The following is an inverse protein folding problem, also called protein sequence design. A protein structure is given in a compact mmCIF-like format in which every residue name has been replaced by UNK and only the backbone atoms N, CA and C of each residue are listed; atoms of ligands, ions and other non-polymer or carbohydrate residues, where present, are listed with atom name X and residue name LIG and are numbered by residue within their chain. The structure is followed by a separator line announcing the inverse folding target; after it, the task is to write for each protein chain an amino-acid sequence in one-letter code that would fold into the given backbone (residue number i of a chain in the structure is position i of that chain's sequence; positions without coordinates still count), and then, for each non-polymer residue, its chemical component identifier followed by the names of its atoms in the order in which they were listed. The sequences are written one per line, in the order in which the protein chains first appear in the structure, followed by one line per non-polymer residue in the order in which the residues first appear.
data_IF_605220306292
#
_entry.id   IF_605220306292
#
_cell.length_a   1.000
_cell.length_b   1.000
_cell.length_c   1.000
_cell.angle_alpha   90.00
_cell.angle_beta   90.00
_cell.angle_gamma   90.00
#
_symmetry.space_group_name_H-M   'P 1'
#
loop_
_entity.id
_entity.type
_entity.pdbx_description
1 polymer ?
#
# COMPACT_ATOMS: atom_id res chain seq x y z
N UNK A 1 15.49 -20.20 8.77
CA UNK A 1 14.06 -19.21 8.61
C UNK A 1 13.19 -19.82 7.98
N UNK A 2 12.19 -19.69 8.04
CA UNK A 2 11.13 -19.98 7.04
C UNK A 2 10.05 -18.51 6.65
N UNK A 3 9.28 -18.40 5.57
CA UNK A 3 9.09 -16.67 5.39
C UNK A 3 8.23 -16.14 5.79
N UNK A 4 7.11 -17.34 6.60
CA UNK A 4 6.25 -16.71 7.79
C UNK A 4 6.88 -15.90 9.01
N UNK A 5 8.08 -16.61 9.41
CA UNK A 5 8.98 -16.44 10.11
C UNK A 5 9.54 -14.67 9.83
N UNK A 6 10.16 -14.92 8.65
CA UNK A 6 11.25 -13.79 8.65
C UNK A 6 9.91 -12.66 8.45
N UNK A 7 8.72 -12.76 7.95
CA UNK A 7 7.35 -11.89 8.14
C UNK A 7 7.20 -11.36 9.36
N UNK A 8 7.18 -11.94 10.11
CA UNK A 8 6.54 -11.95 11.59
C UNK A 8 7.45 -10.95 11.99
N UNK A 9 9.14 -11.28 11.90
CA UNK A 9 10.03 -10.64 12.68
C UNK A 9 9.92 -9.37 12.04
N UNK A 10 9.99 -8.96 10.42
CA UNK A 10 9.71 -7.52 10.49
C UNK A 10 8.95 -6.80 10.80
N UNK A 11 7.21 -7.20 11.08
CA UNK A 11 6.17 -6.67 11.21
C UNK A 11 6.25 -6.18 12.85
N UNK A 12 7.18 -7.25 13.59
CA UNK A 12 7.93 -7.01 15.11
C UNK A 12 8.65 -5.49 15.19
N UNK A 13 9.43 -5.78 14.42
CA UNK A 13 10.90 -4.53 13.89
C UNK A 13 10.07 -3.54 13.81
N UNK A 14 9.15 -3.43 12.96
CA UNK A 14 8.44 -2.34 12.36
C UNK A 14 7.41 -1.72 13.74
N UNK A 15 6.84 -2.56 14.34
CA UNK A 15 5.98 -2.28 15.84
C UNK A 15 6.47 -1.29 16.57
N UNK A 16 8.08 -1.59 17.05
CA UNK A 16 9.20 -1.25 17.71
C UNK A 16 9.50 0.01 17.56
N UNK A 17 9.85 0.10 15.86
CA UNK A 17 10.23 1.52 15.63
C UNK A 17 9.03 2.67 15.24
N UNK A 18 7.87 1.57 15.08
CA UNK A 18 6.74 2.90 15.28
C UNK A 18 6.20 3.45 16.69
N UNK A 19 6.94 1.99 17.59
CA UNK A 19 6.25 2.90 19.03
C UNK A 19 7.20 4.11 19.16
N UNK A 20 8.62 3.54 19.29
CA UNK A 20 9.77 4.72 18.90
C UNK A 20 9.54 6.08 18.49
N UNK A 21 9.20 5.48 17.34
CA UNK A 21 8.61 7.14 16.52
C UNK A 21 7.42 7.94 17.09
N UNK A 22 6.49 7.40 17.65
CA UNK A 22 4.80 8.06 17.65
C UNK A 22 4.46 7.86 19.19
N UNK A 23 5.20 6.60 20.01
CA UNK A 23 4.56 6.67 21.52
C UNK A 23 3.70 5.69 21.73
N UNK A 24 2.39 4.84 20.84
CA UNK A 24 1.59 4.10 21.46
C UNK A 24 2.17 2.94 19.80
N UNK A 25 0.90 2.08 19.93
CA UNK A 25 1.32 0.44 19.21
C UNK A 25 0.79 0.83 18.18
N UNK A 26 1.32 0.30 16.85
CA UNK A 26 0.75 0.42 15.37
C UNK A 26 -0.70 -0.40 15.58
N UNK A 27 -1.18 -1.16 16.49
CA UNK A 27 -2.60 -1.87 16.36
C UNK A 27 -3.65 -0.79 16.78
N UNK A 28 -2.68 0.27 17.69
CA UNK A 28 -3.59 1.25 18.16
C UNK A 28 -3.54 2.33 16.82
N UNK A 29 -2.52 2.76 16.54
CA UNK A 29 -3.11 3.63 15.53
C UNK A 29 -4.29 2.73 14.21
N UNK A 30 -4.11 1.52 14.08
CA UNK A 30 -4.92 1.42 13.27
C UNK A 30 -6.55 1.52 13.50
N UNK A 31 -6.62 1.28 15.00
CA UNK A 31 -8.24 1.70 15.65
C UNK A 31 -8.15 2.95 15.39
N UNK A 32 -7.50 4.26 15.66
CA UNK A 32 -7.66 5.49 15.58
C UNK A 32 -7.96 5.74 14.10
N UNK A 33 -7.07 5.51 12.89
CA UNK A 33 -7.68 5.23 12.00
C UNK A 33 -8.69 4.45 11.31
N UNK A 34 -9.55 3.41 11.56
CA UNK A 34 -10.43 3.14 11.68
C UNK A 34 -11.72 4.33 11.88
N UNK A 35 -11.61 4.78 13.27
CA UNK A 35 -12.67 5.42 13.76
C UNK A 35 -12.58 6.68 13.07
N UNK A 36 -11.20 7.37 12.67
CA UNK A 36 -11.42 8.54 11.87
C UNK A 36 -12.31 8.17 10.25
N UNK A 37 -12.04 7.07 9.79
CA UNK A 37 -12.83 6.65 8.43
C UNK A 37 -14.06 7.05 8.94
N UNK A 38 -14.59 6.10 9.56
CA UNK A 38 -15.81 5.72 10.64
C UNK A 38 -16.72 7.02 10.11
N UNK A 39 -16.02 7.91 11.08
CA UNK A 39 -16.44 9.70 10.97
C UNK A 39 -16.76 10.13 9.76
N UNK A 40 -15.27 9.76 9.27
CA UNK A 40 -15.52 10.67 7.97
C UNK A 40 -16.09 10.15 6.86
N UNK A 41 -16.92 8.94 6.38
CA UNK A 41 -18.34 8.20 6.19
C UNK A 41 -19.64 8.59 6.26
N UNK A 42 -19.47 8.47 7.99
CA UNK A 42 -20.64 9.12 8.21
C UNK A 42 -21.25 10.86 8.12
N UNK A 43 -19.66 11.48 8.45
CA UNK A 43 -20.24 13.03 7.62
C UNK A 43 -20.47 12.66 6.21
N UNK A 44 -19.53 12.09 5.15
CA UNK A 44 -19.83 11.65 3.91
C UNK A 44 -21.37 11.53 3.57
N UNK A 45 -22.04 10.46 4.26
CA UNK A 45 -23.08 9.85 4.13
C UNK A 45 -24.45 11.16 4.40
N UNK A 46 -24.40 12.02 5.41
CA UNK A 46 -25.26 13.02 6.15
C UNK A 46 -25.15 13.72 4.68
N UNK A 47 -24.22 14.19 4.20
CA UNK A 47 -24.13 15.88 3.16
C UNK A 47 -24.92 15.17 2.04
N UNK A 48 -24.35 13.74 1.59
CA UNK A 48 -24.93 12.88 0.48
C UNK A 48 -26.79 13.41 0.62
N UNK A 49 -27.60 12.84 1.83
CA UNK A 49 -28.53 13.35 1.98
C UNK A 49 -28.90 14.23 2.03
N UNK A 50 -28.02 14.95 2.09
CA UNK A 50 -29.09 16.88 2.02
C UNK A 50 -28.55 17.36 0.34
N UNK A 51 -27.84 16.42 0.01
CA UNK A 51 -28.00 16.91 -1.54
C UNK A 51 -28.79 15.87 -2.30
N UNK A 52 -29.82 14.89 -1.58
CA UNK A 52 -30.75 14.44 -2.65
C UNK A 52 -30.13 12.87 -3.21
N UNK A 53 -28.88 12.21 -2.11
CA UNK A 53 -28.75 10.85 -2.11
C UNK A 53 -28.65 10.13 -0.71
N UNK A 54 -29.30 8.90 -1.57
CA UNK A 54 -29.72 8.12 0.17
C UNK A 54 -28.09 7.98 1.05
N UNK A 55 -26.98 7.44 0.48
CA UNK A 55 -25.73 7.76 1.09
C UNK A 55 -24.49 8.35 0.66
N UNK A 56 -23.20 7.92 0.93
CA UNK A 56 -22.30 8.75 0.27
C UNK A 56 -21.82 7.08 -0.94
N UNK A 57 -22.19 6.39 -0.77
CA UNK A 57 -22.28 5.24 -2.00
C UNK A 57 -22.86 5.25 -3.33
N UNK A 58 -23.90 5.57 -3.20
CA UNK A 58 -25.07 6.03 -4.22
C UNK A 58 -24.67 7.19 -4.47
N UNK A 59 -24.03 8.04 -4.22
CA UNK A 59 -23.30 9.27 -4.77
C UNK A 59 -22.28 8.90 -5.88
N UNK A 60 -21.25 8.14 -4.77
CA UNK A 60 -20.31 7.65 -6.01
C UNK A 60 -20.06 6.68 -7.12
N UNK A 61 -21.46 5.90 -6.85
CA UNK A 61 -21.99 4.81 -7.91
C UNK A 61 -22.19 5.63 -9.22
N UNK A 62 -23.35 7.09 -8.57
CA UNK A 62 -23.72 8.21 -9.69
C UNK A 62 -22.45 8.66 -10.34
N UNK A 63 -21.55 9.23 -9.61
CA UNK A 63 -20.65 9.80 -10.29
C UNK A 63 -20.00 8.82 -11.22
N UNK A 64 -19.12 7.58 -10.82
CA UNK A 64 -18.62 6.92 -11.92
C UNK A 64 -19.27 6.38 -12.83
N UNK A 65 -20.83 6.49 -12.57
CA UNK A 65 -21.67 5.57 -14.30
C UNK A 65 -21.58 7.16 -15.37
N UNK A 66 -21.26 7.99 -14.34
CA UNK A 66 -20.67 9.34 -15.98
C UNK A 66 -19.73 9.79 -16.16
N UNK A 67 -18.62 8.67 -15.96
CA UNK A 67 -16.96 8.87 -16.44
C UNK A 67 -17.23 7.83 -17.71
N UNK A 68 -17.18 8.53 -18.97
CA UNK A 68 -16.70 8.05 -19.84
C UNK A 68 -15.19 7.66 -20.40
N UNK A 69 -15.21 6.61 -20.90
CA UNK A 69 -13.55 6.09 -21.25
C UNK A 69 -13.67 6.45 -22.77
N UNK A 70 -12.70 7.10 -23.19
CA UNK A 70 -12.29 7.90 -24.32
C UNK A 70 -10.22 7.51 -24.93
N UNK A 71 -10.58 6.63 -25.59
CA UNK A 71 -9.07 5.76 -26.06
C UNK A 71 -7.95 7.05 -25.85
N UNK A 72 -8.01 8.16 -26.65
CA UNK A 72 -7.23 9.31 -26.47
C UNK A 72 -6.89 10.19 -25.55
N UNK A 73 -7.84 10.39 -24.53
CA UNK A 73 -7.88 11.31 -23.66
C UNK A 73 -8.45 10.67 -21.97
N UNK A 74 -8.35 9.36 -22.22
CA UNK A 74 -8.87 8.44 -20.76
C UNK A 74 -10.09 9.09 -20.49
N UNK A 75 -10.06 8.90 -18.53
CA UNK A 75 -12.02 8.75 -18.40
C UNK A 75 -12.36 10.32 -18.33
N UNK A 76 -13.43 10.64 -18.86
CA UNK A 76 -13.72 12.14 -18.53
C UNK A 76 -14.97 11.79 -17.87
N UNK A 77 -15.21 13.23 -17.03
CA UNK A 77 -16.25 13.36 -16.97
C UNK A 77 -17.42 14.33 -17.55
N UNK A 78 -18.22 13.49 -17.68
CA UNK A 78 -19.72 14.27 -18.60
C UNK A 78 -19.93 15.54 -18.03
N UNK A 79 -20.69 16.42 -18.66
CA UNK A 79 -20.64 17.66 -18.62
C UNK A 79 -21.78 17.72 -17.06
N UNK A 80 -22.99 16.95 -17.43
CA UNK A 80 -23.57 17.05 -16.08
C UNK A 80 -23.08 16.37 -14.76
N UNK A 81 -21.42 15.71 -14.67
CA UNK A 81 -20.95 15.69 -13.28
C UNK A 81 -20.28 16.62 -13.09
N UNK A 82 -19.89 17.48 -13.73
CA UNK A 82 -19.10 18.58 -13.66
C UNK A 82 -19.86 19.34 -13.29
N UNK A 83 -21.20 19.79 -13.55
CA UNK A 83 -21.89 20.55 -12.87
C UNK A 83 -22.66 20.41 -11.79
N UNK A 84 -22.92 19.25 -10.99
CA UNK A 84 -23.22 19.03 -10.37
C UNK A 84 -22.23 18.64 -9.48
N UNK A 85 -20.24 18.56 -9.66
CA UNK A 85 -19.34 18.80 -8.82
C UNK A 85 -19.31 20.23 -8.30
N UNK A 86 -19.58 20.67 -8.82
CA UNK A 86 -18.96 22.45 -9.01
C UNK A 86 -20.30 22.98 -7.84
N UNK A 87 -21.56 21.42 -7.30
CA UNK A 87 -22.44 22.50 -6.49
C UNK A 87 -22.23 22.45 -5.23
N UNK A 88 -21.41 21.45 -4.97
CA UNK A 88 -21.21 20.69 -3.67
C UNK A 88 -19.30 20.50 -3.48
N UNK A 89 -18.46 21.78 -3.29
CA UNK A 89 -17.20 21.77 -3.15
C UNK A 89 -17.39 21.07 -1.56
N UNK A 90 -18.43 21.00 -0.65
CA UNK A 90 -18.23 20.31 1.05
C UNK A 90 -17.79 18.74 1.17
N UNK A 91 -18.83 18.16 -0.34
CA UNK A 91 -18.86 16.72 -0.25
C UNK A 91 -17.36 16.19 -0.84
N UNK A 92 -17.14 17.00 -1.75
CA UNK A 92 -15.59 16.60 -2.69
C UNK A 92 -14.54 17.29 -1.51
N UNK A 93 -14.33 17.93 -0.69
CA UNK A 93 -13.81 18.13 0.12
C UNK A 93 -13.72 17.14 1.43
N UNK A 94 -14.83 16.68 1.84
CA UNK A 94 -14.84 15.77 2.73
C UNK A 94 -14.43 14.33 2.37
N UNK A 95 -14.16 14.00 0.69
CA UNK A 95 -14.20 12.82 -0.19
C UNK A 95 -12.36 12.63 0.20
N UNK A 96 -12.04 14.03 -0.06
CA UNK A 96 -10.45 14.22 -0.54
C UNK A 96 -9.54 13.81 0.62
N UNK A 97 -10.62 14.11 2.02
CA UNK A 97 -10.08 14.17 3.32
C UNK A 97 -10.70 12.45 4.01
N UNK A 98 -11.12 12.16 3.32
CA UNK A 98 -11.56 10.24 3.86
C UNK A 98 -9.72 10.05 4.32
N UNK A 99 -9.48 9.61 5.22
CA UNK A 99 -8.29 9.41 6.05
C UNK A 99 -8.41 7.77 5.37
N UNK A 100 -7.92 7.24 4.21
CA UNK A 100 -7.84 6.10 3.83
C UNK A 100 -6.71 5.50 4.53
N UNK A 101 -7.01 4.35 5.26
CA UNK A 101 -6.64 3.64 5.91
C UNK A 101 -4.73 3.52 5.56
N UNK A 102 -3.90 4.12 6.03
CA UNK A 102 -2.57 4.42 6.02
C UNK A 102 -1.85 3.70 4.34
N UNK A 103 -2.28 4.33 3.42
CA UNK A 103 -1.97 3.33 2.20
C UNK A 103 -0.31 2.82 1.73
N UNK A 104 0.13 3.13 3.08
CA UNK A 104 1.76 2.71 3.17
C UNK A 104 1.50 1.52 3.70
N UNK A 105 0.94 1.16 4.94
CA UNK A 105 0.66 -0.51 5.53
C UNK A 105 -0.04 -1.10 4.82
N UNK A 106 -1.11 -1.12 3.77
CA UNK A 106 -1.90 -1.41 2.92
C UNK A 106 -0.71 -2.08 1.89
N UNK A 107 -0.20 -0.94 1.17
CA UNK A 107 1.08 -1.46 0.23
C UNK A 107 2.13 -1.92 0.57
N UNK A 108 2.73 -1.84 1.93
CA UNK A 108 3.73 -2.99 2.38
C UNK A 108 2.50 -4.49 2.86
N UNK A 109 2.01 -4.65 3.48
CA UNK A 109 1.56 -5.95 3.42
C UNK A 109 1.01 -6.67 2.36
N UNK A 110 0.36 -5.68 1.15
CA UNK A 110 0.27 -6.23 -0.17
C UNK A 110 1.65 -6.74 -0.65
N UNK A 111 2.61 -5.68 -0.46
CA UNK A 111 4.31 -6.27 -1.08
C UNK A 111 4.46 -7.74 -0.02
N UNK A 112 4.56 -7.78 1.39
CA UNK A 112 4.57 -8.67 2.15
C UNK A 112 4.05 -9.93 1.25
N UNK A 113 2.91 -10.19 1.66
CA UNK A 113 1.88 -10.92 0.27
C UNK A 113 2.34 -11.57 -0.92
N UNK A 114 2.53 -10.63 -1.75
CA UNK A 114 3.15 -11.00 -2.65
C UNK A 114 5.13 -11.33 -2.57
N UNK A 115 5.30 -11.65 -1.89
CA UNK A 115 7.12 -12.08 -1.51
C UNK A 115 6.68 -13.41 -1.35
N UNK A 116 5.56 -13.65 -0.20
CA UNK A 116 5.06 -14.76 0.37
C UNK A 116 4.93 -16.40 -0.68
N UNK A 117 3.63 -15.44 -1.40
CA UNK A 117 3.30 -16.08 -3.08
C UNK A 117 5.06 -16.28 -4.02
N UNK A 118 5.58 -15.66 -4.21
CA UNK A 118 6.50 -15.83 -4.72
C UNK A 118 7.79 -16.89 -4.24
N UNK A 119 7.65 -16.97 -3.02
CA UNK A 119 8.55 -17.37 -2.60
C UNK A 119 7.97 -19.38 -2.53
N UNK A 120 6.83 -18.98 -2.46
CA UNK A 120 6.10 -20.70 -2.47
C UNK A 120 5.79 -21.38 -4.17
N UNK A 121 6.09 -19.93 -4.78
CA UNK A 121 5.89 -20.40 -6.44
C UNK A 121 7.81 -21.13 -6.68
N UNK A 122 8.64 -20.46 -6.10
CA UNK A 122 9.97 -21.09 -6.47
C UNK A 122 10.02 -22.65 -5.82
N UNK A 123 9.50 -22.24 -4.58
CA UNK A 123 9.47 -23.71 -4.13
C UNK A 123 9.12 -24.68 -4.96
N UNK A 124 7.96 -24.03 -5.46
CA UNK A 124 7.45 -25.16 -6.86
C UNK A 124 8.21 -25.87 -8.33
N UNK A 125 9.21 -24.87 -8.32
CA UNK A 125 10.27 -24.95 -9.54
C UNK A 125 11.69 -26.15 -8.55
N UNK A 126 11.87 -25.55 -7.33
CA UNK A 126 13.25 -26.27 -6.55
C UNK A 126 13.17 -26.32 -5.54
N UNK A 127 13.71 -27.18 -4.43
CA UNK A 127 13.39 -26.92 -2.99
C UNK A 127 14.81 -26.12 -2.61
N UNK A 128 15.55 -26.00 -3.69
CA UNK A 128 17.01 -25.14 -3.26
C UNK A 128 16.30 -23.54 -3.69
N UNK A 129 16.10 -22.61 -3.09
CA UNK A 129 15.23 -21.40 -3.69
C UNK A 129 16.72 -20.60 -4.49
N UNK A 130 17.88 -20.51 -4.27
CA UNK A 130 18.93 -20.42 -4.90
C UNK A 130 19.03 -20.63 -5.90
N UNK A 131 18.86 -22.03 -6.87
CA UNK A 131 18.94 -22.63 -7.68
C UNK A 131 17.71 -21.96 -8.63
N UNK A 132 16.40 -22.28 -7.79
CA UNK A 132 15.24 -21.83 -8.04
C UNK A 132 15.00 -20.36 -9.13
N UNK A 133 15.87 -19.41 -8.12
CA UNK A 133 16.18 -17.93 -8.02
C UNK A 133 17.00 -17.47 -9.82
N UNK A 134 18.01 -18.43 -9.34
CA UNK A 134 19.00 -18.34 -10.77
C UNK A 134 18.20 -18.45 -11.97
N UNK A 135 17.45 -19.14 -11.99
CA UNK A 135 16.66 -19.34 -13.51
C UNK A 135 16.18 -18.22 -14.13
N UNK A 136 15.79 -17.42 -13.07
CA UNK A 136 15.30 -16.33 -13.66
C UNK A 136 16.22 -15.27 -13.93
N UNK A 137 17.61 -15.32 -13.28
CA UNK A 137 18.96 -14.17 -13.73
C UNK A 137 19.73 -14.66 -14.95
N UNK A 138 19.11 -14.02 -16.02
CA UNK A 138 19.16 -14.12 -17.38
C UNK A 138 20.68 -14.06 -17.56
N UNK A 139 21.00 -12.67 -17.22
CA UNK A 139 22.32 -12.47 -16.92
C UNK A 139 22.61 -11.22 -15.78
N UNK A 140 23.93 -10.75 -15.34
CA UNK A 140 24.64 -10.28 -14.42
C UNK A 140 23.34 -8.73 -14.49
N UNK A 141 22.36 -7.95 -15.67
CA UNK A 141 21.94 -7.07 -15.94
C UNK A 141 20.64 -7.53 -16.07
N UNK A 142 20.47 -8.48 -15.69
CA UNK A 142 18.78 -8.70 -15.33
C UNK A 142 18.18 -7.77 -14.46
N UNK A 143 16.96 -7.23 -15.44
CA UNK A 143 16.25 -6.52 -14.49
C UNK A 143 14.86 -7.20 -13.95
N UNK A 144 14.65 -6.22 -12.72
CA UNK A 144 13.15 -6.59 -12.04
C UNK A 144 11.77 -6.81 -13.30
N UNK A 145 12.09 -5.95 -14.40
CA UNK A 145 10.56 -6.30 -15.21
C UNK A 145 11.13 -7.58 -16.00
N UNK A 146 12.62 -8.09 -16.12
CA UNK A 146 12.29 -9.12 -17.26
C UNK A 146 12.55 -10.92 -16.38
N UNK A 147 12.91 -10.28 -15.06
CA UNK A 147 12.32 -11.57 -14.19
C UNK A 147 10.73 -11.90 -13.82
N UNK A 148 10.29 -10.78 -13.78
CA UNK A 148 8.91 -10.84 -13.52
C UNK A 148 8.08 -11.81 -15.00
N UNK A 149 8.84 -11.13 -16.43
CA UNK A 149 8.29 -11.48 -17.37
C UNK A 149 8.36 -13.02 -17.47
N UNK A 150 9.80 -13.78 -17.00
CA UNK A 150 9.64 -15.21 -17.23
C UNK A 150 9.22 -15.74 -16.48
N UNK A 151 9.21 -15.13 -14.54
CA UNK A 151 7.79 -15.89 -13.70
C UNK A 151 6.85 -15.62 -14.76
N UNK A 152 6.47 -15.02 -15.09
CA UNK A 152 4.82 -15.22 -15.71
C UNK A 152 4.56 -16.15 -17.13
N UNK A 153 6.04 -16.28 -17.65
CA UNK A 153 5.82 -17.61 -18.71
C UNK A 153 5.96 -18.83 -18.25
N UNK A 154 6.83 -18.71 -16.90
CA UNK A 154 6.18 -20.46 -15.85
C UNK A 154 5.34 -20.01 -15.15
N UNK A 155 3.82 -19.22 -15.59
CA UNK A 155 2.54 -19.78 -14.48
C UNK A 155 3.04 -18.94 -13.71
N UNK A 156 3.40 -18.20 -12.97
CA UNK A 156 3.14 -17.07 -12.02
C UNK A 156 1.93 -15.45 -12.58
N UNK A 157 1.35 -15.54 -11.51
CA UNK A 157 -0.03 -14.66 -11.69
C UNK A 157 0.31 -13.17 -10.55
N UNK A 158 1.31 -12.28 -11.12
CA UNK A 158 1.09 -11.16 -10.14
C UNK A 158 -0.41 -10.20 -10.11
N UNK A 159 -0.32 -10.10 -8.71
CA UNK A 159 -1.32 -9.08 -8.95
C UNK A 159 -2.06 -8.13 -9.35
N UNK A 160 -2.79 -7.85 -10.17
CA UNK A 160 -3.16 -6.88 -10.90
C UNK A 160 -3.36 -5.64 -10.34
N UNK A 161 -3.33 -5.48 -9.19
CA UNK A 161 -3.92 -4.32 -8.26
C UNK A 161 -2.45 -3.29 -7.99
N UNK A 162 -1.40 -3.98 -8.65
CA UNK A 162 0.13 -3.84 -8.17
C UNK A 162 0.58 -2.48 -9.33
N UNK A 163 0.97 -1.75 -9.16
CA UNK A 163 1.86 -0.57 -9.71
C UNK A 163 3.11 -1.07 -10.21
N UNK A 164 4.02 -1.11 -11.35
CA UNK A 164 5.18 -1.16 -11.70
C UNK A 164 6.01 -1.30 -10.77
N UNK A 165 5.46 -0.18 -9.52
CA UNK A 165 6.91 0.04 -8.31
C UNK A 165 6.63 -1.34 -7.59
N UNK A 166 5.60 -1.36 -7.24
CA UNK A 166 5.20 -2.13 -6.12
C UNK A 166 5.82 -3.86 -6.24
N UNK A 167 5.43 -3.82 -7.98
CA UNK A 167 6.18 -5.33 -8.64
C UNK A 167 7.80 -5.49 -8.15
N UNK A 168 8.51 -4.16 -8.87
CA UNK A 168 9.61 -4.20 -8.48
C UNK A 168 10.45 -4.46 -6.80
N UNK A 169 9.45 -3.98 -6.22
CA UNK A 169 9.58 -4.37 -4.78
C UNK A 169 9.60 -5.59 -3.85
N UNK A 170 8.78 -5.83 -4.41
CA UNK A 170 8.28 -7.29 -4.32
C UNK A 170 9.06 -9.04 -4.76
N UNK A 171 9.92 -8.30 -6.19
CA UNK A 171 10.71 -9.08 -6.78
C UNK A 171 12.55 -9.05 -5.84
N UNK A 172 12.44 -7.36 -5.48
CA UNK A 172 13.80 -6.91 -4.61
C UNK A 172 13.86 -7.66 -3.49
N UNK A 173 12.38 -7.54 -2.49
CA UNK A 173 12.23 -8.35 -1.37
C UNK A 173 12.61 -10.31 -1.39
N UNK A 174 12.09 -10.26 -2.68
CA UNK A 174 11.95 -12.10 -2.56
C UNK A 174 13.75 -12.32 -2.94
N UNK A 175 14.20 -11.26 -3.59
CA UNK A 175 15.97 -11.86 -3.44
C UNK A 175 16.47 -11.62 -2.67
N UNK A 176 16.18 -10.59 -1.30
CA UNK A 176 16.85 -10.71 -0.65
C UNK A 176 16.63 -11.88 0.38
N UNK A 177 14.80 -12.42 0.61
CA UNK A 177 14.96 -13.65 1.24
C UNK A 177 15.81 -14.95 1.14
N UNK A 178 15.69 -15.22 -0.65
CA UNK A 178 16.58 -15.75 -1.08
C UNK A 178 18.17 -15.69 -0.68
N UNK A 179 18.09 -14.80 -0.84
CA UNK A 179 19.72 -14.29 -0.79
C UNK A 179 20.68 -14.77 1.09
N UNK A 180 19.49 -14.08 1.71
CA UNK A 180 19.83 -13.96 3.61
C UNK A 180 18.42 -13.87 3.74
N UNK A 181 17.66 -14.96 4.35
CA UNK A 181 16.65 -14.42 4.90
C UNK A 181 16.63 -14.31 6.14
N UNK A 182 17.89 -13.58 7.11
CA UNK A 182 18.22 -13.34 8.37
C UNK A 182 18.36 -11.50 8.10
N UNK A 183 18.65 -10.97 7.04
CA UNK A 183 18.77 -9.84 6.58
C UNK A 183 17.05 -9.10 5.86
N UNK A 184 16.18 -9.56 5.66
CA UNK A 184 14.93 -9.87 4.97
C UNK A 184 14.20 -8.91 6.10
N UNK A 185 14.19 -9.51 7.12
CA UNK A 185 13.85 -7.84 8.34
C UNK A 185 14.18 -6.52 8.08
N UNK A 186 15.31 -6.40 7.91
CA UNK A 186 16.23 -5.16 7.60
C UNK A 186 16.23 -4.65 6.29
N UNK A 187 15.98 -5.32 5.80
CA UNK A 187 15.70 -4.69 4.47
C UNK A 187 14.48 -3.53 4.04
N UNK A 188 14.93 -2.31 3.55
CA UNK A 188 14.69 -1.73 3.22
C UNK A 188 12.55 -1.51 2.97
N UNK A 189 11.72 -0.88 3.10
CA UNK A 189 10.38 -1.19 2.07
C UNK A 189 9.83 0.81 3.05
N UNK A 190 8.51 0.42 2.30
CA UNK A 190 7.76 1.66 2.90
C UNK A 190 7.71 1.86 4.32
N UNK A 191 7.49 1.20 5.04
CA UNK A 191 7.43 0.95 6.67
C UNK A 191 8.53 1.08 7.29
N UNK A 192 10.13 0.88 6.46
CA UNK A 192 10.65 1.62 7.11
C UNK A 192 11.15 2.97 7.00
N UNK A 193 10.85 3.31 5.38
CA UNK A 193 11.19 4.59 5.72
C UNK A 193 10.20 5.55 6.45
N UNK A 194 8.86 5.39 6.70
CA UNK A 194 8.09 5.99 7.32
C UNK A 194 8.65 6.29 8.93
N UNK A 195 9.12 5.22 9.32
CA UNK A 195 9.60 5.69 10.83
C UNK A 195 10.75 5.88 10.77
N UNK A 196 11.72 5.74 9.65
CA UNK A 196 12.93 6.63 9.83
C UNK A 196 14.14 5.10 10.36
N UNK A 197 13.84 4.08 9.98
CA UNK A 197 14.77 3.09 10.18
C UNK A 197 16.32 2.93 10.20
N UNK A 198 17.20 2.83 11.15
CA UNK A 198 18.58 3.23 10.84
C UNK A 198 19.39 2.80 9.28
N UNK A 199 20.34 3.96 8.64
CA UNK A 199 20.13 3.95 7.64
C UNK A 199 19.61 4.23 6.29
N UNK A 200 18.08 4.13 6.87
CA UNK A 200 17.46 4.80 5.91
C UNK A 200 16.76 6.47 6.33
N UNK A 201 17.39 7.84 5.21
CA UNK A 201 16.74 9.21 5.80
C UNK A 201 15.91 9.15 4.96
N UNK A 202 14.58 9.69 5.05
CA UNK A 202 13.45 9.56 4.18
C UNK A 202 13.44 11.30 4.63
N UNK A 203 13.73 12.39 3.50
CA UNK A 203 14.13 13.80 3.79
C UNK A 203 12.12 14.61 3.67
N UNK A 204 11.15 13.75 3.31
CA UNK A 204 9.47 13.91 2.82
C UNK A 204 9.43 14.96 3.88
N UNK A 205 8.79 15.92 3.90
CA UNK A 205 8.54 17.08 4.67
C UNK A 205 7.37 16.22 5.09
N UNK A 206 6.46 15.86 3.81
CA UNK A 206 4.78 14.86 4.00
C UNK A 206 4.97 13.66 5.28
N UNK A 207 5.80 12.84 5.32
CA UNK A 207 6.08 12.22 6.63
C UNK A 207 6.62 12.11 7.70
N UNK A 208 7.17 13.28 8.07
CA UNK A 208 7.88 14.41 9.20
C UNK A 208 6.63 14.83 9.22
N UNK A 209 5.44 15.58 8.64
CA UNK A 209 4.16 16.25 9.28
C UNK A 209 3.59 14.97 9.42
N UNK A 210 3.46 13.84 8.85
CA UNK A 210 2.69 12.81 9.40
C UNK A 210 3.10 12.32 10.89
N UNK A 211 4.12 11.89 10.76
CA UNK A 211 4.64 11.23 12.77
C UNK A 211 4.39 12.39 13.54
N UNK A 212 4.44 13.63 13.29
CA UNK A 212 4.33 14.85 14.02
C UNK A 212 2.69 15.16 14.33
N UNK A 213 2.36 15.03 13.53
CA UNK A 213 0.81 15.25 13.93
C UNK A 213 -0.36 13.84 14.77
N UNK A 214 0.60 12.30 14.62
CA UNK A 214 0.42 11.17 15.17
C UNK A 214 0.64 11.29 16.94
N UNK A 215 2.05 12.30 17.15
CA UNK A 215 2.56 12.05 18.29
C UNK A 215 1.93 13.55 18.99
N UNK A 216 1.18 14.27 18.51
CA UNK A 216 0.06 15.23 19.18
C UNK A 216 -1.01 14.57 19.29
N UNK A 217 -1.81 13.83 18.55
CA UNK A 217 -3.12 12.89 19.08
C UNK A 217 -2.88 12.29 20.28
N UNK A 218 -1.79 11.34 20.69
CA UNK A 218 -1.20 11.00 21.90
C UNK A 218 -1.48 12.00 23.55
N UNK A 219 -1.25 13.48 23.82
CA UNK A 219 -1.15 13.96 24.07
C UNK A 219 -2.51 15.12 24.51
N UNK A 220 -3.49 14.32 23.96
CA UNK A 220 -4.72 14.60 24.19
C UNK A 220 -5.44 13.34 24.58
N UNK A 221 -5.28 12.89 24.99
CA UNK A 221 -5.67 11.63 26.11
C UNK A 221 -5.27 11.32 27.66
#
# INVERSE_FOLDING_TARGET
MTIQEAIKQRIERFNRLWVKAVGYSFEDEVEIMKKERDNAVNKANERAKEIGYSDYQEYIEKLNSFYKYDETMGYQLSDEVSYNKTKDNVLDELIKNIPIVNPLYFYEMSVLNEVEKIINFLYTKNDDLKKAWEKYLINENTTWNEIGKEMEKDGYEFDKGHSGNSYAQSLSLAHVFVSDPDLFQYAHGSLAALVGDEGYHDDRSDVKEFLEKRKTLRKEK
#
